data_IF_570421827710
#
_entry.id   IF_570421827710
#
_cell.length_a   1.000
_cell.length_b   1.000
_cell.length_c   1.000
_cell.angle_alpha   90.00
_cell.angle_beta   90.00
_cell.angle_gamma   90.00
#
_symmetry.space_group_name_H-M   'P 1'
#
loop_
_entity.id
_entity.type
_entity.pdbx_description
1 polymer ?
#
# COMPACT_ATOMS: atom_id res chain seq x y z
N UNK A 1 7.69 -3.66 18.75
CA UNK A 1 6.58 -2.13 18.06
C UNK A 1 7.27 -1.84 16.89
N UNK A 2 6.58 -1.53 15.92
CA UNK A 2 6.88 -0.58 14.09
C UNK A 2 7.08 0.93 15.00
N UNK A 3 8.68 1.05 15.00
CA UNK A 3 8.76 2.62 15.80
C UNK A 3 10.15 3.04 14.29
N UNK A 4 9.54 4.37 14.31
CA UNK A 4 10.24 5.28 12.52
C UNK A 4 11.24 5.36 13.08
N UNK A 5 12.38 5.00 11.98
CA UNK A 5 14.25 5.32 11.96
C UNK A 5 14.83 3.58 12.42
N UNK A 6 13.96 2.70 13.49
CA UNK A 6 14.33 1.62 13.78
C UNK A 6 14.86 0.74 12.53
N UNK A 7 15.58 -0.71 12.92
CA UNK A 7 15.60 -1.03 11.46
C UNK A 7 14.59 -2.04 11.34
N UNK A 8 13.89 -2.50 12.09
CA UNK A 8 12.46 -3.34 12.07
C UNK A 8 11.59 -2.93 11.31
N UNK A 9 11.39 -1.04 11.22
CA UNK A 9 10.61 -0.66 10.48
C UNK A 9 11.13 -0.15 9.15
N UNK A 10 11.85 -0.08 8.43
CA UNK A 10 12.60 -0.17 7.67
C UNK A 10 12.18 -0.59 6.12
N UNK A 11 12.13 -0.57 5.00
CA UNK A 11 11.70 -1.05 4.27
C UNK A 11 12.85 -2.20 3.58
N UNK A 12 13.03 -3.63 3.78
CA UNK A 12 14.26 -4.55 3.54
C UNK A 12 14.32 -3.99 2.25
N UNK A 13 15.81 -4.16 2.07
CA UNK A 13 16.60 -4.11 1.18
C UNK A 13 16.10 -4.30 -0.16
N UNK A 14 15.62 -5.32 -0.73
CA UNK A 14 14.87 -5.87 -1.62
C UNK A 14 13.53 -5.52 -2.08
N UNK A 15 13.25 -4.36 -1.63
CA UNK A 15 11.68 -3.90 -1.95
C UNK A 15 12.27 -2.04 -1.87
N UNK A 16 13.30 -1.97 -1.52
CA UNK A 16 13.67 -0.54 -1.46
C UNK A 16 13.32 0.59 -3.09
N UNK A 17 12.40 1.39 -2.56
CA UNK A 17 11.83 2.35 -3.91
C UNK A 17 12.82 2.75 -4.75
N UNK A 18 12.82 2.74 -5.75
CA UNK A 18 13.77 3.60 -7.17
C UNK A 18 13.65 5.42 -6.68
N UNK A 19 15.00 5.89 -7.28
CA UNK A 19 14.35 7.13 -7.47
C UNK A 19 12.89 7.78 -7.97
N UNK A 20 12.32 8.44 -7.33
CA UNK A 20 11.10 9.30 -8.01
C UNK A 20 9.92 8.24 -7.40
N UNK A 21 10.31 6.78 -7.05
CA UNK A 21 8.65 6.19 -6.85
C UNK A 21 8.43 7.05 -5.23
N UNK A 22 7.01 6.64 -5.28
CA UNK A 22 6.66 7.63 -4.31
C UNK A 22 5.94 6.87 -2.94
N UNK A 23 6.38 7.23 -1.29
CA UNK A 23 6.47 5.86 -0.18
C UNK A 23 5.12 6.72 0.38
N UNK A 24 4.14 6.15 0.84
CA UNK A 24 3.04 6.68 1.67
C UNK A 24 3.40 6.25 2.86
N UNK A 25 3.60 6.90 4.02
CA UNK A 25 3.49 6.50 4.79
C UNK A 25 2.16 5.77 5.49
N UNK A 26 1.83 5.12 6.42
CA UNK A 26 0.12 4.67 6.92
C UNK A 26 0.44 4.03 8.48
N UNK A 27 -0.58 4.55 9.41
CA UNK A 27 -0.88 4.44 10.74
C UNK A 27 -1.96 3.50 11.15
N UNK A 28 -2.51 2.86 10.04
CA UNK A 28 -3.81 1.92 9.70
C UNK A 28 -3.53 0.91 8.92
N UNK A 29 -4.27 -0.30 9.10
CA UNK A 29 -4.46 -1.13 7.62
C UNK A 29 -4.37 -0.99 6.92
N UNK A 30 -5.77 0.24 6.79
CA UNK A 30 -6.16 0.86 5.67
C UNK A 30 -5.33 1.53 5.36
N UNK A 31 -4.53 1.60 3.93
CA UNK A 31 -3.50 2.32 3.08
C UNK A 31 -3.78 3.67 2.83
N UNK A 32 -5.46 4.19 2.77
CA UNK A 32 -6.36 5.50 2.63
C UNK A 32 -6.60 6.06 3.44
N UNK A 33 -6.91 5.41 4.55
CA UNK A 33 -7.39 5.83 5.89
C UNK A 33 -5.96 7.12 6.60
N UNK A 34 -6.14 8.36 6.31
CA UNK A 34 -5.69 9.61 7.33
C UNK A 34 -4.55 9.43 6.36
N UNK A 35 -4.16 9.23 4.70
CA UNK A 35 -2.90 9.05 3.63
C UNK A 35 -3.19 9.91 2.88
N UNK A 36 -2.28 9.89 2.07
CA UNK A 36 -2.64 10.86 0.53
C UNK A 36 -2.87 9.71 -0.77
N UNK A 37 -2.76 8.47 -0.10
CA UNK A 37 -2.68 7.63 -1.11
C UNK A 37 -3.75 7.84 -2.62
N UNK A 38 -4.76 8.10 -2.33
CA UNK A 38 -6.01 8.56 -3.22
C UNK A 38 -5.67 9.44 -4.01
N UNK A 39 -5.32 10.79 -3.11
CA UNK A 39 -4.94 11.98 -3.98
C UNK A 39 -3.68 11.60 -5.04
N UNK A 40 -2.73 10.57 -4.73
CA UNK A 40 -0.88 10.30 -5.26
C UNK A 40 -2.03 9.78 -6.89
N UNK A 41 -3.07 8.73 -6.38
CA UNK A 41 -3.57 7.97 -7.73
C UNK A 41 -4.28 8.65 -8.80
N UNK A 42 -5.45 8.93 -8.20
CA UNK A 42 -5.92 10.25 -8.58
C UNK A 42 -5.23 11.08 -9.82
N UNK A 43 -3.87 11.67 -9.25
CA UNK A 43 -3.01 12.55 -9.70
C UNK A 43 -2.25 11.97 -10.88
N UNK A 44 -2.01 10.81 -10.89
CA UNK A 44 -1.40 9.86 -12.10
C UNK A 44 -2.73 9.36 -12.91
N UNK A 45 -4.33 9.18 -13.11
CA UNK A 45 -5.10 8.79 -13.70
C UNK A 45 -5.28 7.52 -13.14
N UNK A 46 -4.73 6.95 -12.30
CA UNK A 46 -4.64 5.67 -12.14
C UNK A 46 -6.64 4.99 -11.93
N UNK A 47 -7.01 4.02 -12.49
CA UNK A 47 -8.27 3.34 -12.37
C UNK A 47 -8.24 1.92 -12.41
N UNK A 48 -6.74 1.22 -12.04
CA UNK A 48 -6.42 0.10 -11.93
C UNK A 48 -5.53 -0.26 -10.28
N UNK A 49 -5.40 -0.89 -9.63
CA UNK A 49 -4.51 -1.10 -8.91
C UNK A 49 -3.90 -2.37 -8.55
N UNK A 50 -2.81 -3.02 -8.43
CA UNK A 50 -1.79 -3.98 -7.98
C UNK A 50 -1.76 -4.31 -6.78
N UNK A 51 -2.03 -4.63 -6.31
CA UNK A 51 -1.64 -5.09 -4.63
C UNK A 51 -1.11 -6.45 -4.44
N UNK A 52 0.02 -6.08 -3.27
CA UNK A 52 1.13 -7.24 -2.62
C UNK A 52 1.35 -6.71 -1.24
N UNK A 53 1.73 -7.42 -0.58
CA UNK A 53 2.89 -7.27 0.79
C UNK A 53 1.78 -7.59 1.72
N UNK A 54 1.77 -7.67 3.56
CA UNK A 54 1.92 -8.30 4.39
C UNK A 54 1.16 -7.27 5.53
N UNK A 55 0.24 -8.39 5.66
CA UNK A 55 -0.53 -9.54 6.12
C UNK A 55 -1.50 -9.32 5.08
N UNK A 56 -2.40 -10.93 4.31
CA UNK A 56 -3.38 -10.67 3.88
C UNK A 56 -4.68 -10.48 4.28
N UNK A 57 -4.87 -10.98 5.12
CA UNK A 57 -6.04 -10.75 6.52
C UNK A 57 -5.60 -9.40 7.33
N UNK A 58 -5.11 -8.54 6.78
CA UNK A 58 -4.99 -7.15 7.62
C UNK A 58 -4.71 -6.37 6.75
N UNK A 59 -3.67 -5.68 6.15
CA UNK A 59 -3.27 -4.46 5.55
C UNK A 59 -3.66 -4.42 3.82
N UNK A 60 -3.88 -5.94 3.26
CA UNK A 60 -3.83 -5.99 1.99
C UNK A 60 -5.05 -6.18 1.89
N UNK A 61 -5.63 -7.33 2.98
CA UNK A 61 -7.35 -6.78 2.02
C UNK A 61 -8.18 -5.59 2.76
N UNK A 62 -7.42 -4.64 3.82
CA UNK A 62 -8.14 -3.78 4.16
C UNK A 62 -8.18 -3.08 2.97
N UNK A 63 -7.37 -2.62 2.44
CA UNK A 63 -6.42 -1.73 1.44
C UNK A 63 -7.26 -1.98 0.35
N UNK A 64 -7.66 -3.54 -0.24
CA UNK A 64 -8.19 -4.05 -1.40
C UNK A 64 -9.68 -3.72 -1.00
N UNK A 65 -10.31 -3.69 -0.14
CA UNK A 65 -11.65 -3.36 0.11
C UNK A 65 -11.85 -2.04 -0.09
N UNK A 66 -10.63 -0.78 -0.06
CA UNK A 66 -10.50 0.05 0.29
C UNK A 66 -10.49 1.31 -1.34
N UNK A 67 -9.84 0.32 -1.60
CA UNK A 67 -9.71 0.58 -3.21
C UNK A 67 -10.64 0.84 -4.32
N UNK A 68 -11.62 -0.79 -4.26
CA UNK A 68 -13.22 -1.38 -4.85
C UNK A 68 -13.97 -0.61 -3.93
N UNK A 69 -13.78 0.11 -3.16
CA UNK A 69 -15.04 1.06 -2.50
C UNK A 69 -14.98 2.61 -2.81
N UNK A 70 -13.89 2.69 -3.52
CA UNK A 70 -12.88 4.38 -4.21
C UNK A 70 -13.25 4.05 -5.33
N UNK A 71 -13.80 2.91 -6.34
CA UNK A 71 -14.06 2.58 -8.06
C UNK A 71 -12.83 2.25 -8.54
N UNK A 72 -11.46 2.29 -8.21
CA UNK A 72 -10.61 1.29 -8.33
C UNK A 72 -11.00 -0.16 -8.36
N UNK A 73 -10.43 -0.39 -10.17
CA UNK A 73 -9.81 -2.10 -10.29
C UNK A 73 -9.18 -2.37 -9.41
N UNK A 74 -9.19 -3.49 -8.39
CA UNK A 74 -8.33 -4.11 -8.09
C UNK A 74 -7.46 -5.96 -8.88
N UNK A 75 -6.54 -6.22 -8.65
CA UNK A 75 -5.67 -7.18 -8.77
C UNK A 75 -5.04 -7.46 -7.76
N UNK A 76 -5.37 -8.65 -7.45
CA UNK A 76 -4.75 -9.56 -5.77
C UNK A 76 -3.60 -10.36 -6.52
N UNK A 77 -2.02 -10.16 -6.47
CA UNK A 77 -1.15 -10.84 -6.65
C UNK A 77 -0.95 -12.14 -6.06
N UNK A 78 -1.52 -13.09 -6.28
CA UNK A 78 -1.48 -14.26 -5.36
C UNK A 78 -0.44 -15.07 -4.36
N UNK A 79 0.78 -14.59 -4.64
CA UNK A 79 2.47 -15.41 -4.70
C UNK A 79 3.13 -14.06 -4.00
N UNK A 80 2.38 -12.89 -3.87
CA UNK A 80 2.58 -11.45 -3.52
C UNK A 80 2.28 -11.08 -2.44
N UNK A 81 1.19 -12.13 -1.45
CA UNK A 81 1.34 -11.60 -0.69
C UNK A 81 1.12 -12.64 0.70
N UNK A 82 1.01 -12.47 1.52
CA UNK A 82 0.89 -14.05 2.89
C UNK A 82 -0.65 -14.20 3.61
#
# INVERSE_FOLDING_TARGET
ELEPGTDGWRIVPELAPAPGETVVPKAAPDSFLDTELDAVLRARGTTEVVVTGFATEICVESTARQALSRGYDVVLVADGHT
#
